data_IF_411897133201
#
_entry.id   IF_411897133201
#
_cell.length_a   1.000
_cell.length_b   1.000
_cell.length_c   1.000
_cell.angle_alpha   90.00
_cell.angle_beta   90.00
_cell.angle_gamma   90.00
#
_symmetry.space_group_name_H-M   'P 1'
#
loop_
_entity.id
_entity.type
_entity.pdbx_description
1 polymer ?
#
# COMPACT_ATOMS: atom_id res chain seq x y z
N UNK A 1 20.92 -26.46 -33.97
CA UNK A 1 20.57 -26.58 -34.20
C UNK A 1 19.84 -26.92 -32.00
N UNK A 2 21.42 -27.03 -32.19
CA UNK A 2 21.22 -27.57 -30.31
C UNK A 2 21.20 -25.79 -29.29
N UNK A 3 21.64 -24.91 -30.01
CA UNK A 3 21.38 -23.44 -29.33
C UNK A 3 20.52 -22.85 -28.48
N UNK A 4 19.32 -23.39 -29.57
CA UNK A 4 17.56 -23.05 -30.07
C UNK A 4 16.79 -23.62 -28.91
N UNK A 5 17.36 -25.00 -28.59
CA UNK A 5 16.85 -25.68 -28.05
C UNK A 5 16.69 -25.52 -26.53
N UNK A 6 18.67 -25.29 -26.32
CA UNK A 6 19.23 -24.78 -24.71
C UNK A 6 18.17 -23.67 -24.53
N UNK A 7 18.27 -22.43 -25.43
CA UNK A 7 17.04 -21.41 -25.35
C UNK A 7 16.14 -21.95 -24.56
N UNK A 8 15.23 -22.51 -25.41
CA UNK A 8 13.60 -22.48 -25.18
C UNK A 8 13.76 -23.46 -23.68
N UNK A 9 14.61 -24.25 -23.27
CA UNK A 9 14.37 -24.56 -22.02
C UNK A 9 14.37 -23.98 -20.81
N UNK A 10 15.47 -23.03 -20.68
CA UNK A 10 15.97 -21.98 -19.86
C UNK A 10 14.53 -21.10 -19.10
N UNK A 11 14.17 -20.56 -21.17
CA UNK A 11 12.76 -19.91 -20.69
C UNK A 11 11.80 -20.60 -20.14
N UNK A 12 11.37 -21.32 -20.44
CA UNK A 12 10.07 -22.56 -20.11
C UNK A 12 10.43 -22.98 -18.35
N UNK A 13 11.95 -22.70 -17.76
CA UNK A 13 12.03 -23.11 -16.82
C UNK A 13 12.07 -21.85 -15.55
N UNK A 14 12.41 -20.62 -16.26
CA UNK A 14 12.14 -18.98 -15.50
C UNK A 14 10.55 -19.02 -15.74
N UNK A 15 9.95 -19.00 -16.71
CA UNK A 15 8.14 -19.16 -16.86
C UNK A 15 7.74 -19.79 -15.79
N UNK A 16 8.42 -21.34 -15.33
CA UNK A 16 8.08 -22.03 -14.29
C UNK A 16 8.13 -21.72 -13.09
N UNK A 17 9.18 -20.99 -12.69
CA UNK A 17 9.56 -20.65 -11.39
C UNK A 17 9.19 -18.62 -11.33
N UNK A 18 8.63 -18.18 -12.17
CA UNK A 18 7.55 -17.09 -12.25
C UNK A 18 6.29 -17.39 -11.93
N UNK A 19 5.67 -18.39 -12.51
CA UNK A 19 4.77 -19.22 -12.38
C UNK A 19 4.42 -19.37 -10.37
N UNK A 20 5.42 -20.15 -10.05
CA UNK A 20 5.51 -20.71 -8.83
C UNK A 20 5.96 -19.27 -7.75
N UNK A 21 6.64 -18.25 -8.01
CA UNK A 21 6.46 -17.48 -7.44
C UNK A 21 5.01 -16.57 -6.65
N UNK A 22 4.56 -16.24 -7.94
CA UNK A 22 3.38 -15.78 -8.10
C UNK A 22 1.83 -16.38 -7.29
N UNK A 23 2.12 -18.23 -7.85
CA UNK A 23 1.12 -18.55 -6.86
C UNK A 23 1.58 -18.95 -5.23
N UNK A 24 3.00 -18.59 -4.77
CA UNK A 24 3.41 -18.76 -3.12
C UNK A 24 2.55 -17.26 -2.61
N UNK A 25 2.72 -16.21 -3.97
CA UNK A 25 2.32 -14.45 -3.23
C UNK A 25 0.47 -14.86 -3.14
N UNK A 26 0.25 -15.63 -3.93
CA UNK A 26 -1.31 -15.53 -3.91
C UNK A 26 -1.63 -16.25 -2.26
N UNK A 27 -1.04 -17.38 -1.94
CA UNK A 27 -1.30 -18.27 -1.20
C UNK A 27 -1.57 -17.51 0.37
N UNK A 28 -0.07 -16.63 0.19
CA UNK A 28 -0.14 -15.69 1.47
C UNK A 28 -1.23 -15.11 1.72
N UNK A 29 -1.91 -14.20 0.37
CA UNK A 29 -3.04 -13.83 0.41
C UNK A 29 -4.38 -13.95 0.76
N UNK A 30 -4.71 -15.29 0.92
CA UNK A 30 -5.76 -16.00 1.58
C UNK A 30 -5.72 -16.52 2.55
N UNK A 31 -4.75 -16.67 3.16
CA UNK A 31 -4.46 -16.64 4.53
C UNK A 31 -4.76 -15.33 5.11
N UNK A 32 -4.82 -13.80 5.15
CA UNK A 32 -5.44 -13.13 5.52
C UNK A 32 -7.02 -12.86 5.80
N UNK A 33 -7.58 -13.70 5.49
CA UNK A 33 -9.37 -13.69 5.99
C UNK A 33 -9.15 -14.09 7.54
N UNK A 34 -8.97 -12.81 7.96
CA UNK A 34 -9.19 -13.05 9.66
C UNK A 34 -10.14 -13.55 9.96
N UNK A 35 -10.62 -15.16 10.38
CA UNK A 35 -11.49 -15.39 11.48
C UNK A 35 -11.25 -14.84 12.53
N UNK A 36 -12.37 -13.80 12.57
CA UNK A 36 -12.75 -13.16 13.89
C UNK A 36 -13.11 -14.06 14.77
N UNK A 37 -12.21 -14.10 15.92
CA UNK A 37 -12.41 -15.20 16.78
C UNK A 37 -13.77 -15.02 17.79
N UNK A 38 -14.66 -15.71 17.45
CA UNK A 38 -15.84 -15.78 18.05
C UNK A 38 -15.84 -15.96 19.60
N UNK A 39 -14.50 -15.79 20.26
CA UNK A 39 -13.95 -15.79 21.86
C UNK A 39 -14.15 -15.05 22.41
N UNK A 40 -14.37 -13.92 22.03
CA UNK A 40 -14.49 -12.40 22.29
C UNK A 40 -15.88 -12.10 22.91
N UNK A 41 -17.25 -12.76 22.88
CA UNK A 41 -18.29 -12.22 23.24
C UNK A 41 -18.71 -13.71 24.38
N UNK A 42 -17.83 -14.76 24.26
CA UNK A 42 -17.88 -15.95 24.96
C UNK A 42 -17.28 -15.17 26.89
N UNK A 43 -16.26 -15.10 26.71
CA UNK A 43 -15.80 -14.10 27.80
C UNK A 43 -16.58 -13.06 28.83
N UNK A 44 -17.46 -12.35 27.70
CA UNK A 44 -17.79 -11.26 28.16
C UNK A 44 -19.49 -12.02 28.59
N UNK A 45 -20.23 -13.13 28.17
CA UNK A 45 -21.10 -13.51 28.37
C UNK A 45 -20.59 -14.13 29.78
N UNK A 46 -19.58 -15.46 29.89
CA UNK A 46 -19.48 -15.66 30.83
C UNK A 46 -18.88 -14.84 32.57
N UNK A 47 -18.58 -13.35 31.99
CA UNK A 47 -18.56 -12.56 32.98
C UNK A 47 -19.57 -11.77 33.58
N UNK A 48 -20.91 -11.97 32.61
CA UNK A 48 -21.95 -11.28 33.01
C UNK A 48 -22.86 -12.27 33.67
N UNK A 49 -22.58 -13.33 33.53
CA UNK A 49 -23.52 -15.01 34.14
C UNK A 49 -23.09 -14.84 35.64
N UNK A 50 -21.71 -14.66 35.84
CA UNK A 50 -20.82 -14.32 37.45
C UNK A 50 -21.50 -13.17 37.91
N UNK A 51 -21.74 -11.85 37.01
CA UNK A 51 -22.61 -11.29 38.24
C UNK A 51 -23.87 -11.15 38.05
N UNK A 52 -24.68 -11.83 37.57
CA UNK A 52 -25.75 -11.80 38.80
C UNK A 52 -25.71 -13.09 40.19
N UNK A 53 -24.35 -13.66 40.24
CA UNK A 53 -24.31 -14.17 41.80
C UNK A 53 -23.99 -13.34 42.45
N UNK A 54 -22.96 -12.12 41.89
CA UNK A 54 -22.62 -10.91 42.64
C UNK A 54 -23.71 -10.02 43.50
N UNK A 55 -24.80 -9.70 42.27
CA UNK A 55 -25.75 -8.75 42.41
C UNK A 55 -26.63 -9.26 43.49
N UNK A 56 -27.27 -10.65 43.13
CA UNK A 56 -27.93 -11.40 44.57
C UNK A 56 -27.19 -11.70 45.70
N UNK A 57 -26.00 -11.38 45.68
CA UNK A 57 -25.21 -11.72 47.15
C UNK A 57 -25.41 -10.49 47.66
N UNK A 58 -25.18 -9.13 47.08
CA UNK A 58 -25.09 -7.49 47.17
C UNK A 58 -26.70 -7.24 48.15
N UNK A 59 -27.74 -7.97 47.40
CA UNK A 59 -29.36 -7.15 47.87
C UNK A 59 -29.55 -7.66 49.16
N UNK A 60 -28.68 -8.97 49.10
CA UNK A 60 -29.15 -9.94 50.44
C UNK A 60 -28.61 -9.25 51.60
N UNK A 61 -26.88 -9.08 51.15
CA UNK A 61 -26.26 -8.37 52.29
C UNK A 61 -27.18 -7.13 52.97
N UNK A 62 -27.45 -5.94 51.80
CA UNK A 62 -28.38 -4.91 52.19
C UNK A 62 -29.63 -4.61 53.00
N UNK A 63 -30.79 -6.78 52.51
CA UNK A 63 -31.30 -6.61 53.42
C UNK A 63 -30.84 -7.04 54.59
N UNK A 64 -30.16 -7.64 54.86
CA UNK A 64 -29.74 -7.47 56.11
C UNK A 64 -29.23 -6.55 56.89
N UNK A 65 -28.74 -6.00 56.54
CA UNK A 65 -27.99 -4.51 56.90
C UNK A 65 -29.80 -3.47 57.25
N UNK A 66 -30.34 -3.68 56.79
CA UNK A 66 -31.55 -2.62 56.83
C UNK A 66 -33.00 -3.39 57.69
N UNK A 67 -32.48 -4.86 57.86
CA UNK A 67 -33.40 -5.53 59.01
C UNK A 67 -32.42 -5.26 60.39
N UNK A 68 -31.35 -5.63 60.07
CA UNK A 68 -30.82 -5.16 61.52
C UNK A 68 -31.12 -4.02 62.04
N UNK A 69 -30.84 -2.99 61.47
CA UNK A 69 -31.37 -1.60 61.81
C UNK A 69 -32.73 -1.24 62.19
N UNK A 70 -33.73 -1.72 61.66
CA UNK A 70 -34.94 -2.20 62.29
C UNK A 70 -35.10 -2.42 63.38
N UNK A 71 -34.28 -3.80 63.45
CA UNK A 71 -34.05 -4.63 64.84
C UNK A 71 -33.83 -3.63 66.19
N UNK A 72 -32.70 -3.04 65.91
CA UNK A 72 -32.04 -2.00 66.82
C UNK A 72 -33.13 -0.66 67.27
N UNK A 73 -33.54 -0.18 66.32
CA UNK A 73 -35.11 0.70 66.56
C UNK A 73 -35.96 -0.05 67.59
N UNK A 74 -36.33 -1.30 66.96
CA UNK A 74 -37.46 -2.06 67.63
C UNK A 74 -36.74 -2.50 69.47
N UNK A 75 -36.18 -2.84 69.63
CA UNK A 75 -35.49 -2.78 70.56
C UNK A 75 -34.99 -1.41 71.63
N UNK A 76 -34.48 -0.50 71.02
CA UNK A 76 -34.81 0.66 71.16
C UNK A 76 -36.11 1.22 71.69
N UNK A 77 -37.03 0.64 71.50
CA UNK A 77 -38.82 1.14 71.51
C UNK A 77 -39.01 2.36 71.07
N UNK A 78 -38.17 2.33 69.55
CA UNK A 78 -38.53 3.62 68.85
C UNK A 78 -39.49 3.30 67.70
N UNK A 79 -40.10 1.47 67.86
CA UNK A 79 -41.03 1.43 66.57
C UNK A 79 -41.85 0.05 67.57
N UNK A 80 -42.94 0.02 67.31
CA UNK A 80 -43.73 -1.25 68.08
C UNK A 80 -43.06 -2.75 66.71
N UNK A 81 -43.90 -3.26 67.45
CA UNK A 81 -43.61 -5.05 66.74
C UNK A 81 -44.00 -5.11 65.48
N UNK A 82 -45.15 -4.41 65.37
CA UNK A 82 -46.10 -4.71 64.03
C UNK A 82 -45.62 -3.67 62.95
N UNK A 83 -45.45 -2.35 63.72
CA UNK A 83 -44.28 -1.77 62.60
C UNK A 83 -43.33 -2.15 62.00
N UNK A 84 -42.27 -3.01 63.01
CA UNK A 84 -41.37 -3.69 62.50
C UNK A 84 -40.87 -4.55 61.62
N UNK A 85 -42.46 -5.16 61.72
CA UNK A 85 -43.18 -6.43 60.91
C UNK A 85 -43.18 -5.91 59.49
N UNK A 86 -43.82 -4.92 59.30
CA UNK A 86 -44.05 -4.16 58.12
C UNK A 86 -42.72 -3.38 57.23
N UNK A 87 -42.30 -2.62 58.12
CA UNK A 87 -41.01 -2.55 57.66
C UNK A 87 -40.23 -4.04 57.40
N UNK A 88 -40.03 -4.65 57.49
CA UNK A 88 -39.27 -5.87 57.20
C UNK A 88 -39.99 -6.28 55.88
N UNK A 89 -41.04 -6.65 55.50
CA UNK A 89 -41.68 -6.66 54.82
C UNK A 89 -41.47 -6.33 53.21
N UNK A 90 -41.64 -4.12 53.58
CA UNK A 90 -41.58 -3.92 52.68
C UNK A 90 -39.98 -3.39 51.98
N UNK A 91 -38.81 -3.80 53.01
CA UNK A 91 -37.54 -4.02 52.91
C UNK A 91 -37.39 -5.11 52.01
N UNK A 92 -37.59 -6.27 52.33
CA UNK A 92 -37.72 -7.79 51.73
C UNK A 92 -38.41 -7.76 50.60
N UNK A 93 -39.17 -7.08 49.93
CA UNK A 93 -40.05 -6.74 48.70
C UNK A 93 -39.61 -5.92 47.55
N UNK A 94 -38.61 -4.79 48.03
CA UNK A 94 -37.95 -3.68 47.75
C UNK A 94 -36.63 -4.81 47.35
N UNK A 95 -35.69 -5.49 48.12
CA UNK A 95 -34.97 -6.01 47.43
C UNK A 95 -35.34 -7.43 46.63
N UNK A 96 -36.25 -7.98 46.44
CA UNK A 96 -36.50 -8.68 45.45
C UNK A 96 -36.73 -8.32 44.30
N UNK A 97 -37.53 -7.50 44.23
CA UNK A 97 -37.72 -6.26 43.27
C UNK A 97 -36.09 -5.59 42.34
N UNK A 98 -35.30 -5.16 43.02
CA UNK A 98 -33.98 -4.62 42.76
C UNK A 98 -33.18 -5.83 41.99
N UNK A 99 -33.37 -7.09 42.99
CA UNK A 99 -32.92 -8.23 42.27
C UNK A 99 -33.30 -8.65 40.99
N UNK A 100 -34.77 -9.02 40.77
CA UNK A 100 -35.62 -9.14 39.26
C UNK A 100 -34.83 -8.29 38.81
N UNK A 101 -35.23 -7.12 38.74
CA UNK A 101 -34.47 -5.82 37.63
C UNK A 101 -33.48 -5.83 37.10
N UNK A 102 -32.21 -5.84 38.07
CA UNK A 102 -30.99 -5.85 37.88
C UNK A 102 -30.31 -7.32 37.30
N UNK A 103 -30.83 -8.27 37.55
CA UNK A 103 -30.52 -9.63 36.53
C UNK A 103 -31.31 -9.42 35.11
N UNK A 104 -32.52 -9.14 35.22
CA UNK A 104 -33.25 -9.00 33.53
C UNK A 104 -32.45 -7.69 32.87
N UNK A 105 -32.35 -6.78 33.18
CA UNK A 105 -30.95 -5.87 32.67
C UNK A 105 -29.70 -6.97 32.09
N UNK A 106 -29.03 -7.73 33.10
CA UNK A 106 -27.54 -8.85 32.34
C UNK A 106 -28.58 -9.16 31.73
N UNK A 107 -29.70 -10.17 31.77
CA UNK A 107 -30.15 -11.27 30.87
C UNK A 107 -30.61 -10.70 29.40
N UNK A 108 -30.61 -9.33 29.31
CA UNK A 108 -31.12 -8.47 28.08
C UNK A 108 -29.93 -8.55 27.27
N UNK A 109 -28.92 -7.82 27.93
CA UNK A 109 -27.53 -7.74 27.82
C UNK A 109 -26.75 -8.97 27.73
N UNK A 110 -26.80 -9.99 27.81
CA UNK A 110 -26.43 -11.77 27.09
C UNK A 110 -26.77 -11.81 26.52
N UNK A 111 -28.42 -12.10 26.19
CA UNK A 111 -28.93 -11.66 24.64
C UNK A 111 -28.48 -11.58 23.96
N UNK A 112 -28.20 -9.90 23.87
CA UNK A 112 -27.50 -9.28 22.63
C UNK A 112 -26.39 -9.56 22.36
N UNK A 113 -25.15 -10.10 23.40
CA UNK A 113 -24.38 -11.20 23.25
C UNK A 113 -24.20 -11.75 22.41
N UNK A 114 -25.26 -12.80 22.24
CA UNK A 114 -25.42 -14.13 22.12
C UNK A 114 -26.11 -13.76 20.53
N UNK A 115 -26.56 -12.52 19.66
CA UNK A 115 -27.76 -12.69 19.07
C UNK A 115 -26.59 -12.18 18.17
N UNK A 116 -25.76 -11.24 18.46
CA UNK A 116 -24.70 -10.21 17.54
C UNK A 116 -23.16 -10.76 17.90
N UNK A 117 -22.70 -11.34 16.43
CA UNK A 117 -21.21 -11.75 16.48
C UNK A 117 -20.05 -10.38 16.51
N UNK A 118 -20.75 -9.03 16.25
CA UNK A 118 -20.08 -8.21 16.26
C UNK A 118 -20.96 -7.34 17.22
N UNK A 119 -19.79 -7.03 18.72
CA UNK A 119 -20.58 -6.06 19.89
C UNK A 119 -21.15 -4.75 19.54
N UNK A 120 -22.10 -4.48 19.92
CA UNK A 120 -22.95 -3.85 20.42
C UNK A 120 -22.33 -2.32 19.16
N UNK A 121 -21.77 -2.02 18.47
CA UNK A 121 -21.53 -0.88 17.68
C UNK A 121 -21.98 -0.99 16.38
N UNK A 122 -23.29 -0.91 16.34
CA UNK A 122 -23.97 -0.44 14.56
C UNK A 122 -23.96 1.13 15.10
N UNK A 123 -22.60 1.96 14.20
CA UNK A 123 -22.70 2.82 13.89
C UNK A 123 -23.62 4.29 15.10
N UNK A 124 -23.13 4.78 15.69
CA UNK A 124 -23.91 5.92 16.54
C UNK A 124 -23.14 5.31 17.90
N UNK A 125 -23.19 7.05 18.50
CA UNK A 125 -22.94 7.47 19.93
C UNK A 125 -22.76 6.27 21.12
N UNK A 126 -21.79 6.63 21.40
CA UNK A 126 -21.40 5.95 22.75
C UNK A 126 -22.10 5.14 23.87
N UNK A 127 -23.07 4.40 23.82
CA UNK A 127 -23.82 4.18 24.98
C UNK A 127 -23.03 3.53 26.12
N UNK A 128 -22.82 4.53 26.74
CA UNK A 128 -22.16 3.86 28.19
C UNK A 128 -22.81 3.60 29.12
N UNK A 129 -23.20 2.00 28.71
CA UNK A 129 -24.04 1.38 30.09
C UNK A 129 -22.91 0.93 31.32
N UNK A 130 -23.44 1.79 32.43
CA UNK A 130 -22.47 1.25 33.79
C UNK A 130 -23.42 0.69 34.64
N UNK A 131 -22.97 -0.70 35.35
CA UNK A 131 -23.90 -0.97 36.61
C UNK A 131 -23.26 -0.55 37.55
N UNK A 132 -23.89 0.64 38.51
CA UNK A 132 -23.56 1.37 39.51
C UNK A 132 -23.96 0.44 41.33
N UNK A 133 -23.25 -0.52 41.57
CA UNK A 133 -23.42 -1.15 43.15
C UNK A 133 -23.08 -0.38 44.05
N UNK A 134 -24.17 -0.38 44.98
CA UNK A 134 -23.45 0.67 46.48
C UNK A 134 -23.11 1.73 46.38
N UNK A 135 -22.98 2.38 45.39
CA UNK A 135 -21.84 3.89 45.05
C UNK A 135 -21.48 4.03 44.48
N UNK A 136 -20.60 2.64 44.10
CA UNK A 136 -19.18 2.40 43.49
C UNK A 136 -19.43 1.62 42.19
N UNK A 137 -18.72 2.40 41.00
CA UNK A 137 -19.28 1.92 39.65
C UNK A 137 -18.00 0.01 39.59
N UNK A 138 -18.62 -0.50 39.60
CA UNK A 138 -18.51 -1.94 40.17
C UNK A 138 -18.44 -2.66 38.62
N UNK A 139 -18.60 -2.34 37.55
CA UNK A 139 -18.68 -2.50 35.96
C UNK A 139 -18.90 -1.35 35.05
N UNK A 140 -18.04 -0.64 35.02
CA UNK A 140 -17.87 -0.22 33.57
C UNK A 140 -17.45 -1.40 32.54
N UNK A 141 -18.54 -1.58 32.22
CA UNK A 141 -18.07 -1.72 30.39
C UNK A 141 -17.55 -0.63 29.95
N UNK A 142 -16.60 -0.28 30.46
CA UNK A 142 -15.53 0.79 29.24
C UNK A 142 -15.48 -0.01 28.21
N UNK A 143 -16.20 -0.03 27.42
CA UNK A 143 -15.63 0.32 25.98
C UNK A 143 -14.60 0.71 25.83
N UNK A 144 -13.60 -0.06 26.33
CA UNK A 144 -11.48 0.27 25.93
C UNK A 144 -12.36 1.52 24.96
N UNK A 145 -11.52 2.78 25.75
CA UNK A 145 -11.12 3.53 25.27
C UNK A 145 -9.98 3.23 24.35
N UNK A 146 -10.14 2.00 23.44
CA UNK A 146 -9.46 1.12 22.51
C UNK A 146 -10.02 3.08 21.65
N UNK A 147 -9.06 3.56 21.62
CA UNK A 147 -8.84 4.65 20.45
C UNK A 147 -8.41 3.60 19.73
N UNK A 148 -9.35 3.89 18.91
CA UNK A 148 -9.62 3.17 17.65
C UNK A 148 -8.38 3.14 16.92
N UNK A 149 -7.81 1.26 17.04
CA UNK A 149 -6.42 0.96 16.43
C UNK A 149 -6.59 1.78 15.49
N UNK A 150 -6.07 3.36 15.23
CA UNK A 150 -5.68 3.86 13.60
C UNK A 150 -5.38 3.19 12.53
N UNK A 151 -5.83 3.04 11.63
CA UNK A 151 -5.49 2.65 10.32
C UNK A 151 -4.29 2.78 10.11
N UNK A 152 -3.09 1.94 10.20
CA UNK A 152 -1.79 1.82 9.91
C UNK A 152 -1.86 2.09 8.30
N UNK A 153 -1.97 3.25 7.73
CA UNK A 153 -1.96 3.12 5.85
C UNK A 153 -0.51 3.11 5.87
N UNK A 154 0.40 2.02 5.46
CA UNK A 154 1.67 1.55 5.33
C UNK A 154 1.71 1.48 3.97
N UNK A 155 0.69 1.77 2.95
CA UNK A 155 0.85 1.98 1.27
C UNK A 155 0.38 3.06 0.59
N UNK A 156 0.76 3.75 0.12
CA UNK A 156 0.12 5.23 -0.79
C UNK A 156 1.22 4.68 -2.51
N UNK A 157 0.02 5.56 -3.12
CA UNK A 157 0.92 5.71 -4.90
C UNK A 157 0.64 6.79 -5.22
N UNK A 158 1.50 7.00 -6.06
CA UNK A 158 2.08 8.39 -6.73
C UNK A 158 2.09 8.13 -8.37
N UNK A 159 1.40 9.03 -8.72
CA UNK A 159 1.35 8.87 -10.69
C UNK A 159 2.92 9.33 -10.95
N UNK A 160 3.92 8.75 -11.70
CA UNK A 160 4.96 9.01 -12.02
C UNK A 160 5.17 9.65 -13.29
N UNK A 161 5.52 10.55 -13.26
CA UNK A 161 6.12 11.77 -14.39
C UNK A 161 7.45 12.22 -14.70
N UNK A 162 8.30 11.60 -15.64
CA UNK A 162 9.87 12.00 -16.04
C UNK A 162 10.07 11.74 -17.39
N UNK A 163 10.76 12.79 -17.56
CA UNK A 163 11.44 13.14 -18.73
C UNK A 163 13.03 14.11 -19.04
N UNK A 164 13.32 14.14 -19.75
CA UNK A 164 14.68 14.58 -19.65
C UNK A 164 15.27 14.22 -20.78
N UNK A 165 16.96 14.26 -20.98
CA UNK A 165 17.83 13.48 -22.11
C UNK A 165 17.58 12.32 -22.32
N UNK A 166 18.54 11.88 -23.01
CA UNK A 166 18.43 10.20 -23.60
C UNK A 166 19.20 10.14 -24.29
N UNK A 167 20.28 9.07 -24.31
CA UNK A 167 21.51 8.72 -25.51
C UNK A 167 21.95 7.34 -25.16
N UNK A 168 23.09 7.27 -25.68
CA UNK A 168 23.31 5.51 -26.09
C UNK A 168 25.04 5.51 -25.74
N UNK A 169 25.29 4.92 -24.62
CA UNK A 169 26.82 4.42 -24.25
C UNK A 169 27.24 3.57 -25.56
N UNK A 170 27.90 3.31 -26.78
CA UNK A 170 28.17 2.54 -27.39
C UNK A 170 29.96 1.64 -26.41
N UNK A 171 29.37 0.59 -26.48
CA UNK A 171 30.94 -0.08 -26.61
C UNK A 171 31.89 0.12 -26.89
N UNK A 172 32.94 0.14 -25.99
CA UNK A 172 34.64 0.68 -26.31
C UNK A 172 34.59 2.07 -26.80
N UNK A 173 33.52 2.68 -26.59
CA UNK A 173 33.48 4.80 -26.73
C UNK A 173 33.06 5.16 -25.36
N UNK A 174 33.48 6.55 -25.52
CA UNK A 174 32.99 7.61 -24.10
C UNK A 174 31.58 8.39 -24.42
N UNK A 175 30.56 8.58 -24.19
CA UNK A 175 29.49 8.99 -24.36
C UNK A 175 29.85 10.18 -25.39
N UNK A 176 30.57 10.78 -24.55
CA UNK A 176 30.80 12.13 -25.98
C UNK A 176 30.89 11.73 -27.15
N UNK A 177 31.76 10.52 -27.59
CA UNK A 177 31.91 10.22 -29.02
C UNK A 177 30.37 9.47 -29.39
N UNK A 178 29.13 9.55 -28.59
CA UNK A 178 27.81 8.95 -28.90
C UNK A 178 26.83 8.99 -30.72
N UNK A 179 26.87 8.47 -31.08
CA UNK A 179 26.31 8.82 -32.76
C UNK A 179 25.21 9.59 -32.79
N UNK A 180 24.26 9.93 -31.57
CA UNK A 180 23.47 10.60 -31.21
C UNK A 180 23.38 12.49 -30.59
N UNK A 181 22.40 12.84 -31.06
CA UNK A 181 22.49 14.47 -30.82
C UNK A 181 22.02 14.42 -29.30
N UNK A 182 22.92 14.88 -28.22
CA UNK A 182 22.90 15.24 -26.74
C UNK A 182 21.11 16.29 -26.42
N UNK A 183 21.24 17.04 -26.88
CA UNK A 183 19.97 17.65 -26.89
C UNK A 183 19.02 17.60 -27.62
N UNK A 184 19.36 16.80 -28.75
CA UNK A 184 18.16 15.92 -29.14
C UNK A 184 17.39 14.80 -29.06
N UNK A 185 17.87 14.03 -28.92
CA UNK A 185 17.27 12.76 -27.74
C UNK A 185 17.06 13.07 -26.41
N UNK A 186 15.91 12.43 -26.11
CA UNK A 186 14.98 12.65 -25.15
C UNK A 186 14.06 11.36 -24.86
N UNK A 187 14.22 11.38 -23.70
CA UNK A 187 12.84 10.23 -23.07
C UNK A 187 11.47 11.12 -22.18
N UNK A 188 10.64 10.28 -22.39
CA UNK A 188 9.46 10.28 -21.35
C UNK A 188 8.85 9.12 -20.96
N UNK A 189 8.99 9.46 -19.74
CA UNK A 189 8.04 8.30 -18.82
C UNK A 189 6.95 8.97 -18.13
N UNK A 190 5.91 7.91 -18.12
CA UNK A 190 4.10 7.96 -17.42
C UNK A 190 3.84 6.72 -16.62
N UNK A 191 3.82 6.54 -15.67
CA UNK A 191 3.93 5.67 -14.65
C UNK A 191 2.58 5.65 -13.61
N UNK A 192 2.43 4.58 -13.17
CA UNK A 192 2.40 4.62 -11.48
C UNK A 192 3.13 3.59 -10.46
N UNK A 193 3.13 3.90 -9.23
CA UNK A 193 3.64 3.42 -7.80
C UNK A 193 3.16 3.28 -6.94
N UNK A 194 3.25 2.15 -6.54
CA UNK A 194 3.04 1.89 -4.95
C UNK A 194 4.11 2.23 -3.89
N UNK A 195 4.04 2.67 -2.66
CA UNK A 195 5.07 3.37 -2.50
C UNK A 195 4.48 2.36 -0.68
N UNK A 196 5.48 1.32 -0.17
CA UNK A 196 5.16 0.72 1.51
C UNK A 196 6.36 1.00 2.01
N UNK A 197 5.96 1.23 3.16
CA UNK A 197 6.83 1.11 4.58
C UNK A 197 7.27 0.29 4.66
N UNK A 198 8.67 -0.22 4.90
CA UNK A 198 9.41 -1.80 5.13
C UNK A 198 9.22 -1.67 6.70
N UNK A 199 9.77 -1.13 7.53
CA UNK A 199 9.49 -1.23 9.10
C UNK A 199 8.20 -0.92 10.07
N UNK A 200 8.05 -1.71 10.91
CA UNK A 200 6.76 -1.31 11.82
C UNK A 200 6.36 0.41 12.31
N UNK A 201 7.76 0.99 12.81
CA UNK A 201 7.77 1.57 13.79
C UNK A 201 8.76 2.87 13.21
N UNK A 202 9.52 2.35 11.79
CA UNK A 202 9.95 3.99 11.01
C UNK A 202 9.01 3.74 9.46
N UNK A 203 9.78 4.75 9.13
CA UNK A 203 9.40 4.92 7.12
C UNK A 203 10.38 5.13 6.83
N UNK A 204 12.16 5.54 7.50
CA UNK A 204 13.14 5.67 6.82
C UNK A 204 13.39 5.07 5.39
N UNK A 205 13.00 3.88 5.40
CA UNK A 205 13.15 2.57 4.12
C UNK A 205 11.52 2.36 3.81
N UNK A 206 11.55 2.66 2.52
CA UNK A 206 10.36 2.60 1.76
C UNK A 206 10.58 1.38 0.30
N UNK A 207 9.60 0.73 0.00
CA UNK A 207 9.91 -0.16 -1.06
C UNK A 207 9.18 0.30 -2.11
N UNK A 208 9.25 0.66 -3.32
CA UNK A 208 8.84 1.37 -3.93
C UNK A 208 8.48 0.70 -5.44
N UNK A 209 7.45 0.51 -6.24
CA UNK A 209 6.91 -0.71 -7.60
C UNK A 209 5.92 -0.01 -7.62
N UNK A 210 6.21 -0.50 -9.14
CA UNK A 210 4.73 -0.03 -9.73
C UNK A 210 5.29 -0.70 -11.78
N UNK A 211 4.44 0.70 -12.50
CA UNK A 211 4.91 -0.11 -14.01
C UNK A 211 4.83 1.27 -14.46
N UNK A 212 5.82 1.59 -15.47
CA UNK A 212 5.84 3.05 -16.67
C UNK A 212 6.43 2.22 -17.95
N UNK A 213 5.43 3.34 -18.69
CA UNK A 213 5.68 3.36 -20.23
C UNK A 213 6.58 4.25 -20.21
N UNK A 214 7.91 4.05 -20.72
CA UNK A 214 9.27 4.75 -21.16
C UNK A 214 9.01 4.53 -22.88
N UNK A 215 9.44 6.12 -23.12
CA UNK A 215 9.21 6.47 -24.54
C UNK A 215 11.11 6.97 -24.28
N UNK A 216 12.20 6.27 -24.95
CA UNK A 216 13.26 6.54 -25.27
C UNK A 216 13.37 6.65 -26.68
N UNK A 217 14.10 8.07 -26.78
CA UNK A 217 13.86 8.54 -28.07
C UNK A 217 15.60 9.11 -28.68
N UNK A 218 16.01 8.33 -29.79
CA UNK A 218 17.32 8.25 -30.01
C UNK A 218 17.36 9.49 -31.71
N UNK A 219 17.96 10.43 -31.46
CA UNK A 219 18.65 11.70 -32.73
C UNK A 219 19.33 11.02 -32.88
N UNK A 220 19.68 10.38 -34.22
CA UNK A 220 20.96 10.18 -34.96
C UNK A 220 21.61 11.62 -35.31
N UNK A 221 23.01 11.86 -35.56
CA UNK A 221 23.75 13.10 -36.12
C UNK A 221 24.07 12.74 -37.37
N UNK A 222 24.54 13.85 -38.01
CA UNK A 222 25.01 14.05 -39.50
C UNK A 222 24.22 13.31 -40.49
N UNK A 223 23.20 13.90 -40.86
CA UNK A 223 22.01 13.42 -41.42
C UNK A 223 21.82 11.89 -41.86
N UNK A 224 21.95 11.29 -40.70
CA UNK A 224 21.89 9.67 -40.48
C UNK A 224 20.55 9.20 -40.23
N UNK A 225 20.36 7.92 -40.42
CA UNK A 225 18.66 7.57 -39.80
C UNK A 225 18.94 5.63 -39.55
N UNK A 226 18.24 5.49 -39.51
CA UNK A 226 18.16 4.01 -38.92
C UNK A 226 17.82 2.73 -40.08
N UNK A 227 18.85 2.13 -40.54
CA UNK A 227 18.23 1.33 -41.26
C UNK A 227 18.90 -0.32 -40.97
N UNK A 228 17.77 -1.40 -41.11
CA UNK A 228 17.60 -2.31 -40.55
C UNK A 228 18.49 -3.35 -41.74
N UNK A 229 19.30 -3.78 -41.97
CA UNK A 229 20.45 -5.08 -42.68
C UNK A 229 20.10 -5.98 -42.55
N UNK A 230 19.52 -7.15 -42.43
CA UNK A 230 19.32 -8.33 -41.94
C UNK A 230 19.27 -8.39 -40.71
N UNK A 231 20.43 -9.03 -39.30
CA UNK A 231 20.35 -8.63 -38.03
C UNK A 231 20.37 -7.50 -37.46
N UNK A 232 21.33 -6.69 -37.83
CA UNK A 232 21.82 -5.75 -37.83
C UNK A 232 21.28 -4.25 -37.97
N UNK A 233 21.14 -2.74 -37.03
CA UNK A 233 20.76 -1.97 -37.32
C UNK A 233 21.71 -0.96 -37.37
N UNK A 234 21.84 -0.58 -38.59
CA UNK A 234 23.07 0.79 -38.75
C UNK A 234 22.61 2.01 -39.03
N UNK A 235 23.20 3.45 -38.87
CA UNK A 235 23.48 4.32 -39.21
C UNK A 235 24.08 4.61 -40.63
N UNK A 236 23.00 5.27 -41.54
CA UNK A 236 23.26 5.24 -43.38
C UNK A 236 23.06 7.04 -42.81
N UNK A 237 24.02 7.40 -44.01
CA UNK A 237 23.49 8.71 -44.72
C UNK A 237 22.54 9.08 -45.31
N UNK A 238 21.47 9.81 -45.17
CA UNK A 238 19.93 10.46 -45.91
C UNK A 238 20.10 10.89 -47.05
N UNK A 239 19.83 10.40 -48.23
CA UNK A 239 20.17 11.19 -49.48
C UNK A 239 19.71 12.80 -49.48
N UNK A 240 18.86 13.03 -48.86
CA UNK A 240 18.41 14.69 -48.41
C UNK A 240 18.63 15.19 -47.18
N UNK A 241 18.42 16.54 -47.32
CA UNK A 241 18.77 17.24 -45.75
C UNK A 241 17.58 17.14 -45.52
N UNK A 242 17.93 15.84 -43.78
CA UNK A 242 16.83 15.46 -42.92
C UNK A 242 16.68 17.00 -42.02
N UNK A 243 15.32 17.38 -42.09
CA UNK A 243 14.95 18.09 -40.66
C UNK A 243 14.80 17.53 -39.17
N UNK A 244 14.42 16.28 -39.61
CA UNK A 244 14.22 15.31 -38.27
C UNK A 244 14.27 14.23 -38.64
N UNK A 245 15.35 13.04 -38.14
CA UNK A 245 15.49 11.95 -37.48
C UNK A 245 15.29 11.63 -36.65
N UNK A 246 14.36 10.52 -36.10
CA UNK A 246 14.23 10.15 -34.59
C UNK A 246 13.87 8.71 -34.94
N UNK A 247 14.63 8.42 -33.86
CA UNK A 247 13.95 6.43 -33.76
C UNK A 247 13.57 7.19 -32.03
N UNK A 248 12.04 6.11 -31.62
CA UNK A 248 11.13 6.22 -30.80
C UNK A 248 10.74 4.97 -30.12
N UNK A 249 11.29 4.28 -29.11
CA UNK A 249 11.32 2.72 -28.69
C UNK A 249 10.78 3.04 -27.19
N UNK A 250 9.32 2.32 -27.37
CA UNK A 250 8.18 2.14 -26.19
C UNK A 250 8.55 1.14 -25.73
N UNK A 251 8.74 0.95 -24.02
CA UNK A 251 8.85 -0.07 -23.46
C UNK A 251 7.64 0.28 -22.43
N UNK A 252 7.30 -0.93 -21.77
CA UNK A 252 6.46 -1.18 -20.85
C UNK A 252 7.25 -1.83 -19.58
N UNK A 253 7.45 -0.87 -18.78
CA UNK A 253 8.40 -1.80 -17.45
C UNK A 253 7.87 -1.80 -16.38
N UNK A 254 8.39 -2.54 -15.11
CA UNK A 254 8.16 -2.58 -13.75
C UNK A 254 9.17 -2.34 -12.98
N UNK A 255 9.46 -1.05 -12.22
CA UNK A 255 10.15 -0.38 -11.45
C UNK A 255 9.95 -1.08 -10.46
N UNK A 256 11.45 -1.45 -9.59
CA UNK A 256 11.81 -1.67 -8.23
C UNK A 256 12.36 -0.34 -7.72
N UNK A 257 12.45 0.24 -6.87
CA UNK A 257 13.18 1.17 -5.84
C UNK A 257 13.35 1.05 -4.48
N UNK A 258 14.37 0.72 -3.50
CA UNK A 258 14.39 1.16 -2.51
C UNK A 258 14.55 2.64 -2.55
N UNK A 259 13.34 3.41 -1.38
CA UNK A 259 13.48 4.40 -1.05
C UNK A 259 14.11 4.70 0.64
N UNK A 260 15.01 6.00 0.54
CA UNK A 260 15.42 6.23 1.54
C UNK A 260 14.93 7.45 1.97
N UNK A 261 14.81 7.71 2.90
CA UNK A 261 15.00 9.15 3.75
C UNK A 261 13.75 9.54 4.52
N UNK A 262 13.75 10.71 5.83
CA UNK A 262 13.21 11.62 6.59
C UNK A 262 11.33 11.00 5.81
N UNK A 263 10.83 11.29 7.09
CA UNK A 263 9.15 11.15 7.25
C UNK A 263 8.92 11.65 8.21
N UNK A 264 7.34 12.66 8.43
CA UNK A 264 6.62 13.22 9.24
C UNK A 264 5.46 11.82 9.25
N UNK A 265 4.94 11.60 10.78
CA UNK A 265 3.69 11.34 11.14
C UNK A 265 2.82 12.13 10.78
N UNK A 266 1.61 11.60 10.12
CA UNK A 266 0.43 12.42 9.65
C UNK A 266 -0.64 11.62 10.65
N UNK A 267 -1.39 12.26 12.00
CA UNK A 267 -2.06 11.36 12.38
C UNK A 267 -3.73 12.12 11.91
N UNK A 268 -4.65 10.96 11.65
CA UNK A 268 -5.94 11.09 11.31
C UNK A 268 -6.93 11.03 12.36
N UNK A 269 -8.31 11.41 12.40
CA UNK A 269 -9.36 10.46 13.47
C UNK A 269 -9.00 9.18 13.02
N UNK A 270 -9.13 8.43 11.71
CA UNK A 270 -9.43 7.00 11.65
C UNK A 270 -8.22 6.07 11.15
N UNK A 271 -6.54 7.02 10.91
CA UNK A 271 -5.44 6.45 9.97
C UNK A 271 -4.68 7.53 10.96
N UNK A 272 -3.40 6.97 10.31
CA UNK A 272 -2.37 7.68 10.59
C UNK A 272 -1.20 7.09 9.36
N UNK A 273 -0.53 8.05 8.68
CA UNK A 273 -0.30 7.74 7.77
C UNK A 273 1.45 8.30 7.66
N UNK A 274 2.30 8.17 7.64
CA UNK A 274 3.90 8.68 6.97
C UNK A 274 3.95 9.64 5.84
N UNK A 275 4.45 10.90 6.06
CA UNK A 275 4.30 11.88 4.81
C UNK A 275 5.82 12.13 4.51
N UNK A 276 5.97 12.30 3.18
CA UNK A 276 7.82 12.48 2.59
C UNK A 276 7.50 13.65 2.08
N UNK A 277 6.38 14.45 2.71
CA UNK A 277 6.49 16.23 1.88
C UNK A 277 7.49 17.08 2.47
N UNK A 278 7.93 17.54 1.63
CA UNK A 278 9.21 18.04 2.04
C UNK A 278 10.26 18.18 2.98
N UNK A 279 10.67 16.66 2.71
CA UNK A 279 11.31 15.66 2.86
C UNK A 279 12.67 15.43 1.79
N UNK A 280 13.95 15.13 2.02
CA UNK A 280 14.79 14.75 1.43
C UNK A 280 14.95 13.24 1.27
N UNK A 281 14.98 12.63 -0.05
CA UNK A 281 14.78 11.14 -0.56
C UNK A 281 15.52 10.73 -1.59
N UNK A 282 16.43 9.43 -1.25
CA UNK A 282 17.25 9.11 -1.85
C UNK A 282 16.66 7.47 -2.72
N UNK A 283 16.54 7.44 -3.92
CA UNK A 283 15.93 6.08 -4.24
C UNK A 283 16.82 4.96 -5.08
N UNK A 284 17.52 4.16 -4.72
CA UNK A 284 18.16 3.18 -5.72
C UNK A 284 16.97 2.23 -6.16
N UNK A 285 17.24 1.28 -7.19
CA UNK A 285 17.24 0.24 -7.39
C UNK A 285 17.08 -0.32 -9.21
N UNK A 286 15.89 -0.58 -9.65
CA UNK A 286 15.88 -0.96 -11.18
C UNK A 286 14.75 -1.53 -11.76
N UNK A 287 14.61 -1.77 -12.92
CA UNK A 287 13.80 -2.10 -13.76
C UNK A 287 13.79 -3.27 -14.37
N UNK A 288 12.68 -3.68 -14.83
CA UNK A 288 12.54 -5.02 -16.03
C UNK A 288 11.30 -4.65 -16.84
N UNK A 289 11.34 -5.02 -18.61
CA UNK A 289 10.28 -5.06 -19.10
C UNK A 289 10.31 -5.40 -20.45
N UNK A 290 9.33 -4.65 -21.23
CA UNK A 290 9.43 -5.72 -22.76
C UNK A 290 9.47 -4.32 -23.55
N UNK A 291 9.63 -4.59 -24.79
CA UNK A 291 9.47 -3.33 -26.00
C UNK A 291 7.90 -3.48 -26.39
N UNK A 292 7.36 -2.60 -26.65
CA UNK A 292 6.14 -2.66 -27.16
C UNK A 292 5.68 -1.65 -28.09
N UNK A 293 7.08 -1.26 -28.68
CA UNK A 293 7.00 -0.24 -30.07
C UNK A 293 7.60 0.17 -30.38
N UNK A 294 8.60 0.22 -31.22
CA UNK A 294 9.51 0.86 -31.77
C UNK A 294 9.47 1.48 -33.62
N UNK A 295 9.14 3.24 -33.22
CA UNK A 295 8.85 3.91 -34.42
C UNK A 295 10.19 4.76 -34.88
N UNK A 296 10.34 4.69 -36.43
CA UNK A 296 11.54 5.87 -37.22
C UNK A 296 10.69 7.11 -37.60
N UNK A 297 10.97 7.83 -37.37
CA UNK A 297 9.98 9.27 -37.62
C UNK A 297 11.23 10.32 -38.77
N UNK A 298 10.93 10.09 -40.15
CA UNK A 298 11.87 11.27 -40.94
C UNK A 298 11.06 12.04 -41.40
N UNK A 299 11.69 13.61 -41.64
CA UNK A 299 11.23 14.62 -42.24
C UNK A 299 12.42 15.13 -42.75
N UNK A 300 11.97 15.63 -43.96
CA UNK A 300 12.78 15.95 -45.25
C UNK A 300 12.34 16.37 -46.16
N UNK A 301 12.61 17.63 -46.95
CA UNK A 301 12.09 18.29 -48.26
C UNK A 301 12.55 17.51 -49.64
N UNK A 302 11.40 16.96 -49.93
CA UNK A 302 12.12 16.38 -51.82
C UNK A 302 10.96 17.38 -52.60
N UNK A 303 11.39 18.03 -54.05
CA UNK A 303 10.83 18.70 -54.58
C UNK A 303 10.27 20.06 -54.25
N UNK A 304 10.86 20.48 -53.08
CA UNK A 304 10.35 21.71 -52.47
C UNK A 304 9.07 21.02 -51.24
N UNK A 305 8.71 20.05 -51.62
CA UNK A 305 7.13 19.71 -50.16
C UNK A 305 8.16 19.12 -49.23
N UNK A 306 7.24 19.20 -48.13
CA UNK A 306 7.61 18.56 -47.14
C UNK A 306 7.18 17.00 -46.99
N UNK A 307 8.16 16.25 -46.48
CA UNK A 307 7.92 14.99 -46.77
C UNK A 307 7.86 14.51 -45.22
N UNK A 308 6.82 13.74 -44.67
CA UNK A 308 6.80 13.05 -43.09
C UNK A 308 6.83 11.50 -43.06
N UNK A 309 7.88 11.32 -43.19
CA UNK A 309 7.62 9.27 -43.40
C UNK A 309 7.61 9.42 -41.99
N UNK A 310 7.10 7.58 -41.46
CA UNK A 310 6.99 7.38 -39.84
C UNK A 310 6.86 6.09 -40.17
N UNK A 311 8.43 4.91 -40.32
CA UNK A 311 8.18 3.78 -39.84
C UNK A 311 8.03 3.31 -38.67
N UNK A 312 6.98 2.06 -38.83
CA UNK A 312 6.85 1.10 -37.45
C UNK A 312 7.22 -0.24 -37.81
N UNK A 313 8.32 -0.37 -37.46
CA UNK A 313 9.20 -1.44 -37.67
C UNK A 313 10.05 -2.07 -36.36
N UNK A 314 10.85 -3.58 -36.45
CA UNK A 314 11.49 -3.78 -34.92
C UNK A 314 12.79 -2.97 -35.29
N UNK A 315 13.16 -2.32 -36.05
CA UNK A 315 14.83 -2.42 -36.23
C UNK A 315 15.56 -3.12 -35.33
N UNK A 316 15.31 -4.33 -34.98
CA UNK A 316 15.84 -5.37 -34.48
C UNK A 316 16.17 -4.78 -32.72
N UNK A 317 15.57 -3.93 -32.34
CA UNK A 317 15.45 -3.58 -31.15
C UNK A 317 15.19 -4.62 -29.87
N UNK A 318 15.72 -4.67 -29.05
CA UNK A 318 15.95 -5.84 -27.71
C UNK A 318 14.30 -5.70 -27.32
N UNK A 319 13.83 -6.90 -27.25
CA UNK A 319 12.10 -7.57 -26.81
C UNK A 319 12.35 -7.28 -24.95
N UNK A 320 13.13 -8.12 -24.94
CA UNK A 320 13.18 -7.37 -23.22
C UNK A 320 14.63 -6.26 -22.48
N UNK A 321 13.89 -5.40 -21.83
CA UNK A 321 14.70 -4.57 -21.50
C UNK A 321 14.66 -4.30 -19.76
N UNK A 322 15.71 -4.38 -19.33
CA UNK A 322 16.25 -4.63 -18.06
C UNK A 322 17.39 -3.46 -17.30
N UNK A 323 17.77 -2.78 -16.62
CA UNK A 323 18.64 -1.85 -16.27
C UNK A 323 18.56 -1.50 -15.08
N UNK A 324 19.30 -0.07 -14.48
CA UNK A 324 19.30 0.39 -13.20
C UNK A 324 19.13 1.56 -13.07
N UNK A 325 18.12 2.50 -11.88
CA UNK A 325 17.91 3.76 -11.89
C UNK A 325 18.34 3.93 -10.55
N UNK A 326 18.26 5.24 -10.33
CA UNK A 326 18.30 6.03 -9.32
C UNK A 326 17.83 7.36 -8.93
N UNK A 327 16.95 7.95 -7.98
CA UNK A 327 17.02 9.11 -7.93
C UNK A 327 17.08 9.88 -6.18
N UNK A 328 17.73 10.95 -6.63
CA UNK A 328 17.48 12.06 -5.69
C UNK A 328 16.19 13.11 -5.56
N UNK A 329 15.40 13.37 -4.83
CA UNK A 329 14.22 14.10 -4.72
C UNK A 329 14.63 14.68 -2.86
N UNK A 330 13.43 16.23 -3.69
CA UNK A 330 12.77 16.75 -2.39
C UNK A 330 11.23 16.82 -2.82
N UNK A 331 10.52 16.52 -1.90
CA UNK A 331 9.07 16.76 -2.05
C UNK A 331 8.59 15.81 -3.00
N UNK A 332 8.70 16.21 -3.99
CA UNK A 332 7.60 15.78 -5.25
C UNK A 332 8.54 15.70 -6.28
N UNK A 333 9.68 16.28 -6.67
CA UNK A 333 10.70 16.55 -7.63
C UNK A 333 11.69 15.72 -7.25
N UNK A 334 12.58 15.00 -8.50
CA UNK A 334 13.91 14.58 -8.02
C UNK A 334 14.24 14.26 -9.65
N UNK A 335 15.80 14.40 -9.38
CA UNK A 335 16.71 13.95 -10.38
C UNK A 335 17.03 12.53 -10.37
N UNK A 336 16.51 12.26 -12.03
CA UNK A 336 16.45 10.92 -12.36
C UNK A 336 16.96 10.72 -13.25
N UNK A 337 18.30 9.32 -13.02
CA UNK A 337 19.06 8.93 -13.80
C UNK A 337 18.40 7.10 -13.95
N UNK A 338 18.79 6.64 -15.45
CA UNK A 338 18.55 5.51 -16.00
C UNK A 338 19.54 5.03 -16.84
N UNK A 339 20.05 3.58 -16.73
CA UNK A 339 20.80 3.11 -17.05
C UNK A 339 20.17 1.78 -17.52
N UNK A 340 20.16 1.64 -19.00
CA UNK A 340 19.74 -0.27 -19.28
C UNK A 340 20.70 -0.65 -19.50
N UNK A 341 20.89 -1.95 -18.42
CA UNK A 341 21.67 -2.90 -19.17
C UNK A 341 21.95 -4.06 -20.16
N UNK A 342 20.47 -4.01 -20.26
CA UNK A 342 20.31 -4.51 -21.96
C UNK A 342 20.54 -3.74 -22.91
N UNK A 343 21.39 -4.33 -23.84
CA UNK A 343 21.77 -3.28 -25.28
C UNK A 343 20.16 -3.00 -25.56
N UNK A 344 20.20 -1.70 -26.59
CA UNK A 344 19.04 -1.16 -27.25
C UNK A 344 18.84 -1.89 -28.08
N UNK A 345 19.64 -2.87 -29.26
CA UNK A 345 19.35 -3.45 -30.52
C UNK A 345 19.39 -5.10 -30.32
N UNK A 346 19.49 -5.98 -30.76
CA UNK A 346 20.25 -7.53 -30.68
C UNK A 346 20.79 -7.90 -31.84
N UNK A 347 21.73 -8.59 -31.63
CA UNK A 347 22.27 -9.02 -32.24
C UNK A 347 23.42 -8.65 -33.59
N UNK A 348 23.94 -7.22 -32.56
CA UNK A 348 24.95 -5.87 -32.92
C UNK A 348 26.14 -6.96 -32.66
N UNK A 349 27.45 -5.91 -33.49
CA UNK A 349 28.61 -6.58 -33.71
C UNK A 349 29.33 -5.57 -32.41
N UNK A 350 28.80 -4.44 -31.91
CA UNK A 350 29.06 -3.41 -30.98
C UNK A 350 28.09 -2.94 -30.19
N UNK A 351 27.60 -3.39 -29.22
CA UNK A 351 26.74 -2.94 -28.42
C UNK A 351 26.67 -1.82 -27.85
N UNK A 352 24.93 -0.90 -27.67
CA UNK A 352 24.66 0.14 -27.11
C UNK A 352 24.00 -0.16 -26.32
N UNK A 353 23.90 0.79 -25.03
CA UNK A 353 23.07 0.97 -24.11
C UNK A 353 22.93 2.21 -23.61
N UNK A 354 21.44 2.19 -23.28
CA UNK A 354 20.66 3.21 -23.22
C UNK A 354 20.83 3.96 -22.26
N UNK A 355 21.04 5.42 -21.94
CA UNK A 355 21.49 5.90 -20.81
C UNK A 355 20.47 7.23 -20.70
N UNK A 356 19.38 7.88 -19.63
CA UNK A 356 19.00 8.91 -19.45
C UNK A 356 19.06 9.26 -17.98
N UNK A 357 19.15 11.12 -18.31
CA UNK A 357 19.44 11.87 -16.97
C UNK A 357 17.64 12.93 -17.40
N UNK A 358 17.54 13.44 -16.03
CA UNK A 358 16.53 14.12 -16.26
C UNK A 358 15.83 14.41 -14.97
N UNK A 359 14.48 15.11 -14.90
CA UNK A 359 13.40 15.24 -14.02
C UNK A 359 12.44 14.51 -13.50
N UNK A 360 11.91 13.66 -12.62
CA UNK A 360 10.98 13.04 -12.12
C UNK A 360 9.99 13.86 -11.14
N UNK A 361 8.89 13.08 -11.39
CA UNK A 361 7.75 14.16 -10.69
C UNK A 361 6.69 12.66 -10.09
N UNK A 362 6.87 12.52 -8.75
CA UNK A 362 6.14 11.91 -8.00
C UNK A 362 4.90 12.66 -7.49
N UNK A 363 3.71 12.70 -7.67
CA UNK A 363 2.47 13.08 -7.38
C UNK A 363 1.87 12.44 -6.56
N UNK A 364 1.63 12.41 -5.40
CA UNK A 364 0.80 12.00 -4.62
C UNK A 364 -0.61 12.38 -4.85
#
# INVERSE_FOLDING_TARGET
MNSVLKKRTVMQTITKYLALVVLCVNVQLINAQDTIPAIKNEKNIKMLRHLKTVVEKEEKEFLKIEVEAINKRLDNGKITSEEAQKLKMKAAKLAALNIENRIGIIDNKIALFERNDYGLNRGGKETKLGVIIGGEEVLYVRENDDKRKKYDKRTSSDFVLAFGLNNAIVEGENLEDSPYKFGGSRFLELGWAWKTRVFKNSNFLRFKYGYSFQINGLKPDDNKYFVQQGNQTILQEFPENLKKSKLSITNLVFPVHFEFGPSKKVDKETYFRYSTRNQFKIGMGGYAGFNIGTRQKLKYKLNGEQIKDKQKRGFNTSNLVYGLSGYIAFDSVALYVKYDVSPIFKDQIIDQNNISLGVRFDVD
#
